data_IF_657665725857
#
_entry.id   IF_657665725857
#
_cell.length_a   1.000
_cell.length_b   1.000
_cell.length_c   1.000
_cell.angle_alpha   90.00
_cell.angle_beta   90.00
_cell.angle_gamma   90.00
#
_symmetry.space_group_name_H-M   'P 1'
#
loop_
_entity.id
_entity.type
_entity.pdbx_description
1 polymer ?
#
# COMPACT_ATOMS: atom_id res chain seq x y z
N UNK A 1 -12.01 15.06 11.87
CA UNK A 1 -11.91 13.53 11.11
C UNK A 1 -13.91 13.23 11.09
N UNK A 2 -14.27 13.15 10.10
CA UNK A 2 -15.72 11.98 10.48
C UNK A 2 -15.84 10.96 11.00
N UNK A 3 -16.45 10.18 11.01
CA UNK A 3 -17.11 8.91 11.62
C UNK A 3 -16.23 7.60 10.96
N UNK A 4 -16.13 7.80 9.35
CA UNK A 4 -15.59 6.83 8.39
C UNK A 4 -14.24 6.93 8.52
N UNK A 5 -13.61 7.74 8.45
CA UNK A 5 -12.47 8.00 8.45
C UNK A 5 -11.80 7.89 9.77
N UNK A 6 -12.07 8.32 10.71
CA UNK A 6 -11.93 7.83 11.99
C UNK A 6 -11.55 6.22 12.27
N UNK A 7 -12.96 5.59 11.46
CA UNK A 7 -12.91 3.72 11.56
C UNK A 7 -11.75 3.42 11.11
N UNK A 8 -11.55 3.85 9.88
CA UNK A 8 -10.14 3.65 9.13
C UNK A 8 -8.93 3.95 8.98
N UNK A 9 -8.80 4.94 10.23
CA UNK A 9 -7.30 5.34 10.73
C UNK A 9 -6.93 5.69 11.60
N UNK A 10 -7.76 4.77 12.67
CA UNK A 10 -7.97 4.20 14.06
C UNK A 10 -6.78 2.77 14.49
N UNK A 11 -5.58 3.20 14.83
CA UNK A 11 -4.92 2.17 15.32
C UNK A 11 -5.49 0.86 16.07
N UNK A 12 -5.48 -0.50 15.20
CA UNK A 12 -5.83 -1.57 15.93
C UNK A 12 -5.26 -2.53 16.43
N UNK A 13 -3.91 -2.39 16.77
CA UNK A 13 -3.04 -3.06 17.05
C UNK A 13 -3.23 -2.79 19.10
N UNK A 14 -3.78 -3.61 19.69
CA UNK A 14 -4.00 -3.69 21.31
C UNK A 14 -2.54 -4.61 22.03
N UNK A 15 -1.47 -4.66 21.79
CA UNK A 15 -0.68 -5.64 22.31
C UNK A 15 -0.62 -7.17 21.76
N UNK A 16 -1.69 -7.24 20.58
CA UNK A 16 -2.08 -9.02 20.62
C UNK A 16 -0.59 -9.49 20.07
N UNK A 17 -0.43 -10.64 20.56
CA UNK A 17 0.96 -11.33 19.68
C UNK A 17 0.06 -11.88 18.19
N UNK A 18 0.65 -12.12 16.74
CA UNK A 18 0.47 -12.51 15.99
C UNK A 18 -0.16 -11.54 15.34
N UNK A 19 0.00 -10.06 15.29
CA UNK A 19 -0.21 -9.07 14.58
C UNK A 19 0.86 -8.02 14.02
N UNK A 20 -0.21 -8.03 12.70
CA UNK A 20 0.60 -6.61 11.90
C UNK A 20 -0.16 -5.39 11.63
N UNK A 21 0.37 -4.93 11.81
CA UNK A 21 0.18 -3.31 11.57
C UNK A 21 0.66 -2.09 10.55
N UNK A 22 0.31 -1.61 9.27
CA UNK A 22 1.07 -1.06 8.52
C UNK A 22 0.12 0.66 8.79
N UNK A 23 1.35 1.82 8.39
CA UNK A 23 1.02 2.73 8.33
C UNK A 23 1.58 3.32 6.27
N UNK A 24 0.90 3.30 5.42
CA UNK A 24 1.85 3.02 4.20
C UNK A 24 1.15 5.00 3.37
N UNK A 25 2.24 5.47 2.77
CA UNK A 25 2.09 6.22 2.25
C UNK A 25 2.72 6.47 0.96
N UNK A 26 2.28 6.03 -0.19
CA UNK A 26 2.21 6.36 -1.83
C UNK A 26 2.01 8.03 -2.24
N UNK A 27 3.24 8.36 -2.58
CA UNK A 27 2.99 9.57 -3.21
C UNK A 27 3.85 9.81 -4.83
N UNK A 28 3.14 10.67 -5.73
CA UNK A 28 4.15 11.17 -7.02
C UNK A 28 4.06 12.33 -7.51
N UNK A 29 5.10 12.77 -8.10
CA UNK A 29 4.82 14.37 -8.89
C UNK A 29 4.30 13.39 -10.17
N UNK A 30 3.33 13.94 -10.29
CA UNK A 30 2.94 13.54 -12.16
C UNK A 30 4.02 14.42 -12.69
N UNK A 31 4.53 15.36 -12.93
CA UNK A 31 5.19 16.35 -13.32
C UNK A 31 6.81 16.02 -14.19
N UNK A 32 7.42 15.28 -12.66
CA UNK A 32 8.62 14.82 -12.57
C UNK A 32 8.57 13.14 -12.71
N UNK A 33 7.86 12.68 -12.53
CA UNK A 33 7.47 11.09 -12.05
C UNK A 33 8.50 10.73 -11.10
N UNK A 34 8.72 11.93 -9.96
CA UNK A 34 9.25 11.62 -8.89
C UNK A 34 8.32 10.90 -8.16
N UNK A 35 8.64 10.09 -6.85
CA UNK A 35 7.99 9.40 -6.50
C UNK A 35 8.39 9.19 -4.62
N UNK A 36 7.80 8.83 -3.61
CA UNK A 36 8.34 8.82 -2.40
C UNK A 36 7.51 7.60 -1.77
N UNK A 37 8.14 6.43 -1.29
CA UNK A 37 7.27 5.29 -0.34
C UNK A 37 7.70 5.51 1.19
N UNK A 38 6.96 5.80 1.86
CA UNK A 38 7.19 5.74 3.09
C UNK A 38 5.97 4.44 3.79
N UNK A 39 7.15 3.00 4.43
CA UNK A 39 6.46 2.27 5.24
C UNK A 39 6.93 2.40 6.61
N UNK A 40 5.91 2.29 7.05
CA UNK A 40 5.97 1.86 9.13
C UNK A 40 5.39 0.95 9.32
N UNK A 41 5.39 -0.08 9.95
CA UNK A 41 5.39 -1.03 9.83
C UNK A 41 5.51 -1.83 11.68
N UNK A 42 4.18 -2.20 12.00
CA UNK A 42 4.55 -2.93 13.63
C UNK A 42 4.28 -4.43 13.52
N UNK A 43 5.05 -5.22 13.90
CA UNK A 43 5.22 -6.61 14.17
C UNK A 43 4.98 -7.03 15.33
N UNK A 44 3.93 -7.85 15.76
CA UNK A 44 3.99 -8.41 17.04
C UNK A 44 4.12 -10.16 16.96
N UNK A 45 5.31 -10.66 17.23
CA UNK A 45 5.24 -11.81 17.10
C UNK A 45 4.52 -12.71 17.77
N UNK A 46 4.12 -14.33 17.07
CA UNK A 46 3.41 -15.08 17.35
C UNK A 46 4.05 -15.35 18.94
N UNK A 47 5.64 -16.00 18.80
CA UNK A 47 6.41 -16.59 19.87
C UNK A 47 6.74 -15.38 20.91
N UNK A 48 6.21 -16.17 22.16
CA UNK A 48 5.84 -14.87 23.69
C UNK A 48 7.63 -14.87 23.80
N UNK A 49 8.74 -14.89 23.10
CA UNK A 49 10.10 -14.65 23.38
C UNK A 49 10.47 -13.06 22.99
N UNK A 50 9.57 -12.91 21.73
CA UNK A 50 9.59 -11.57 20.85
C UNK A 50 9.11 -10.45 21.35
N UNK A 51 9.58 -8.94 21.61
CA UNK A 51 8.91 -8.77 21.64
C UNK A 51 8.65 -7.85 20.64
N UNK A 52 7.58 -6.98 20.48
CA UNK A 52 6.74 -6.22 19.15
C UNK A 52 7.70 -5.24 19.12
N UNK A 53 8.02 -5.07 17.63
CA UNK A 53 8.86 -4.18 17.12
C UNK A 53 8.09 -3.10 16.11
N UNK A 54 8.69 -2.14 16.42
CA UNK A 54 8.12 -1.20 14.95
C UNK A 54 9.77 -1.06 14.15
N UNK A 55 9.36 -0.70 13.29
CA UNK A 55 10.57 -0.43 12.03
C UNK A 55 9.56 0.13 10.58
N UNK A 56 10.42 0.25 9.80
CA UNK A 56 9.98 0.62 8.58
C UNK A 56 10.91 1.52 7.49
N UNK A 57 10.74 2.03 6.51
CA UNK A 57 11.71 2.73 5.27
C UNK A 57 10.99 3.36 4.82
N UNK A 58 12.18 4.00 3.80
CA UNK A 58 11.57 5.43 2.93
C UNK A 58 12.36 4.89 1.61
N UNK A 59 11.53 4.84 0.12
CA UNK A 59 11.92 5.34 -0.64
C UNK A 59 12.04 6.03 -1.78
N UNK A 60 12.96 6.68 -1.92
CA UNK A 60 12.93 7.80 -2.95
C UNK A 60 12.99 7.06 -4.28
N UNK A 61 12.21 7.57 -5.39
CA UNK A 61 12.22 7.36 -6.77
C UNK A 61 12.29 8.60 -7.42
N UNK A 62 13.71 8.53 -7.74
CA UNK A 62 13.87 9.94 -8.48
C UNK A 62 13.59 9.74 -10.10
N UNK A 63 12.73 10.84 -10.58
CA UNK A 63 12.67 11.44 -11.95
C UNK A 63 13.84 10.61 -12.93
N UNK A 64 15.15 10.34 -12.99
CA UNK A 64 16.49 10.11 -13.66
C UNK A 64 16.52 8.70 -12.44
N UNK A 65 17.13 8.09 -12.84
CA UNK A 65 17.80 7.13 -12.50
C UNK A 65 17.22 5.91 -11.67
N UNK A 66 17.91 4.98 -10.58
CA UNK A 66 17.73 3.82 -9.54
C UNK A 66 16.80 4.67 -8.42
N UNK A 67 16.02 4.11 -7.92
CA UNK A 67 15.18 3.89 -6.67
C UNK A 67 16.20 3.72 -5.43
N UNK A 68 16.15 4.28 -4.54
CA UNK A 68 16.80 4.14 -3.22
C UNK A 68 16.21 4.20 -1.73
N UNK A 69 16.45 3.25 -1.24
CA UNK A 69 15.82 2.70 -0.18
C UNK A 69 17.01 3.21 1.81
N UNK A 70 16.22 4.20 2.62
CA UNK A 70 16.49 3.86 3.88
C UNK A 70 15.57 3.20 4.42
N UNK A 71 15.95 2.41 5.60
CA UNK A 71 15.75 1.81 6.50
C UNK A 71 15.43 2.73 8.31
N UNK A 72 14.49 2.04 8.91
CA UNK A 72 14.79 2.51 10.38
C UNK A 72 14.11 1.10 11.18
N UNK A 73 14.58 0.99 12.34
CA UNK A 73 14.07 0.46 13.40
C UNK A 73 14.87 -0.90 12.97
N UNK A 74 14.65 -2.14 13.61
CA UNK A 74 13.78 -2.31 14.48
C UNK A 74 13.66 -2.01 15.93
N UNK A 75 12.98 -1.37 16.47
CA UNK A 75 12.64 -1.21 18.00
C UNK A 75 11.74 -1.57 18.62
N UNK A 76 11.98 -1.82 20.17
CA UNK A 76 10.92 -2.51 20.66
C UNK A 76 9.82 -1.10 20.68
N UNK A 77 7.92 -1.55 20.21
CA UNK A 77 7.28 -0.70 20.83
C UNK A 77 5.76 -0.94 21.39
N UNK A 78 4.88 -0.44 21.17
CA UNK A 78 3.74 -0.71 22.14
C UNK A 78 2.25 -0.03 21.69
N UNK A 79 1.82 -0.08 22.00
CA UNK A 79 0.05 -0.05 21.32
C UNK A 79 0.11 1.49 21.16
N UNK A 80 -0.17 2.17 20.03
CA UNK A 80 -0.46 3.30 19.71
C UNK A 80 -0.93 4.42 20.82
N UNK A 81 -0.28 5.23 21.65
CA UNK A 81 -1.37 5.98 22.63
C UNK A 81 -0.82 7.42 22.34
N UNK A 82 -2.24 8.24 22.51
CA UNK A 82 -2.25 9.91 21.94
C UNK A 82 -2.56 10.34 20.51
N UNK A 83 -2.11 11.30 19.68
CA UNK A 83 -2.55 11.55 18.90
C UNK A 83 -2.30 10.67 17.40
N UNK A 84 -1.02 10.57 17.45
CA UNK A 84 0.18 9.54 16.48
C UNK A 84 -0.69 8.05 16.45
N UNK A 85 -1.03 7.59 14.90
CA UNK A 85 -1.10 5.96 14.58
C UNK A 85 -0.09 5.59 15.13
N UNK A 86 1.43 5.56 14.49
CA UNK A 86 2.17 5.27 14.46
C UNK A 86 3.49 6.35 15.29
N UNK A 87 4.61 5.85 16.29
CA UNK A 87 5.34 6.41 16.65
C UNK A 87 6.23 5.93 17.14
N UNK A 88 7.65 5.62 16.15
CA UNK A 88 8.37 5.15 16.67
C UNK A 88 9.82 5.26 15.80
N UNK A 89 11.36 5.80 16.89
CA UNK A 89 12.38 6.19 16.45
C UNK A 89 12.48 7.56 15.61
N UNK A 90 11.40 8.29 16.39
CA UNK A 90 11.21 9.73 15.51
C UNK A 90 10.15 9.90 14.08
N UNK A 91 10.05 8.88 14.15
CA UNK A 91 9.28 8.45 12.36
C UNK A 91 7.55 8.77 13.20
N UNK A 92 7.03 9.30 13.10
CA UNK A 92 5.23 9.74 13.48
C UNK A 92 4.25 9.88 12.27
N UNK A 93 3.11 9.10 11.77
CA UNK A 93 2.36 9.37 11.31
C UNK A 93 0.61 9.39 12.03
N UNK A 94 0.28 9.95 11.65
CA UNK A 94 -0.63 10.59 11.97
C UNK A 94 -2.22 11.91 11.44
N UNK A 95 -2.63 11.76 11.71
CA UNK A 95 -3.75 12.84 11.22
C UNK A 95 -3.35 13.74 9.94
N UNK A 96 -3.43 14.21 8.89
CA UNK A 96 -2.44 14.62 8.19
C UNK A 96 -1.21 15.00 7.98
N UNK A 97 -0.68 14.32 8.88
CA UNK A 97 0.70 14.72 9.27
C UNK A 97 2.08 13.26 9.19
N UNK A 98 3.05 13.31 8.20
CA UNK A 98 4.07 12.29 8.13
C UNK A 98 5.23 12.75 8.37
N UNK A 99 6.08 12.48 9.67
CA UNK A 99 7.22 12.90 9.45
C UNK A 99 7.91 12.06 9.78
N UNK A 100 9.62 12.19 9.43
CA UNK A 100 10.64 11.34 10.30
C UNK A 100 11.84 11.00 9.26
N UNK A 101 12.23 10.06 9.82
CA UNK A 101 13.88 10.36 9.17
C UNK A 101 14.43 8.31 8.89
N UNK A 102 14.90 8.21 7.65
CA UNK A 102 15.55 6.64 7.45
C UNK A 102 16.80 6.82 6.98
N UNK A 103 17.98 7.08 7.79
CA UNK A 103 19.22 7.39 7.80
C UNK A 103 19.18 8.87 7.32
N UNK A 104 19.71 8.69 5.50
CA UNK A 104 19.97 10.05 4.95
C UNK A 104 18.99 10.52 4.68
N UNK A 105 17.61 10.04 4.83
CA UNK A 105 16.18 10.69 3.99
C UNK A 105 15.41 11.28 4.88
N UNK A 106 14.86 12.05 5.08
CA UNK A 106 13.84 12.77 6.11
C UNK A 106 12.69 13.94 5.15
N UNK A 107 11.52 13.76 6.33
CA UNK A 107 10.08 14.17 5.61
C UNK A 107 10.04 14.82 6.41
N UNK A 108 8.84 15.57 6.01
CA UNK A 108 8.19 16.40 6.81
C UNK A 108 7.34 16.73 5.89
N UNK A 109 5.74 15.88 5.94
CA UNK A 109 4.94 15.90 5.07
C UNK A 109 3.39 16.28 5.56
N UNK A 110 2.64 17.11 4.79
CA UNK A 110 1.26 16.84 5.40
C UNK A 110 0.26 16.56 3.45
N UNK A 111 -0.57 16.48 4.19
CA UNK A 111 -1.90 16.43 2.98
C UNK A 111 -3.29 16.76 3.53
N UNK A 112 -4.06 16.43 2.63
CA UNK A 112 -5.21 17.07 2.17
C UNK A 112 -6.01 16.01 1.64
N UNK A 113 -7.25 16.09 2.11
CA UNK A 113 -8.23 15.24 1.16
C UNK A 113 -9.71 15.43 1.12
N UNK A 114 -10.68 15.34 -0.05
CA UNK A 114 -11.45 15.37 0.01
C UNK A 114 -12.52 14.47 0.14
N UNK A 115 -11.88 13.20 0.07
CA UNK A 115 -12.80 12.00 -0.60
C UNK A 115 -12.20 11.39 0.69
N UNK A 116 -13.85 10.58 1.01
CA UNK A 116 -13.93 9.51 2.16
C UNK A 116 -12.79 8.27 1.75
N UNK A 117 -12.86 7.64 2.50
CA UNK A 117 -12.09 6.38 2.74
C UNK A 117 -12.32 5.41 1.65
N UNK A 118 -11.60 4.94 1.23
CA UNK A 118 -11.64 3.85 0.05
C UNK A 118 -11.33 2.35 0.64
N UNK A 119 -12.85 1.77 0.87
CA UNK A 119 -12.37 0.23 1.18
C UNK A 119 -12.33 -1.10 0.48
N UNK A 120 -10.98 -1.24 0.06
CA UNK A 120 -10.44 -1.64 -0.96
C UNK A 120 -11.17 -3.41 -0.54
N UNK A 121 -11.32 -3.90 0.50
CA UNK A 121 -11.65 -4.70 0.99
C UNK A 121 -13.49 -4.76 1.68
N UNK A 122 -14.30 -6.01 1.39
CA UNK A 122 -15.61 -5.53 2.12
C UNK A 122 -15.69 -5.06 3.50
N UNK A 123 -15.94 -4.02 4.09
CA UNK A 123 -15.66 -3.65 5.62
C UNK A 123 -15.83 -4.59 6.22
N UNK A 124 -16.41 -5.35 6.15
CA UNK A 124 -16.88 -6.98 7.19
C UNK A 124 -15.37 -7.17 7.25
N UNK A 125 -14.73 -7.61 6.49
CA UNK A 125 -13.04 -7.90 6.43
C UNK A 125 -12.38 -7.31 7.67
N UNK A 126 -12.47 -6.12 7.45
CA UNK A 126 -11.78 -5.13 8.58
C UNK A 126 -12.44 -5.33 9.89
N UNK A 127 -13.33 -4.40 9.72
CA UNK A 127 -14.28 -5.03 10.98
C UNK A 127 -14.15 -6.53 12.03
N UNK A 128 -14.13 -7.34 11.48
CA UNK A 128 -13.94 -8.68 12.20
C UNK A 128 -12.48 -9.45 11.24
N UNK A 129 -11.83 -9.25 10.99
CA UNK A 129 -10.42 -9.43 11.04
C UNK A 129 -10.21 -10.75 10.13
N UNK A 130 -11.28 -10.85 9.34
CA UNK A 130 -11.63 -12.05 8.33
C UNK A 130 -10.65 -12.38 7.47
N UNK A 131 -9.78 -11.92 6.94
CA UNK A 131 -8.49 -11.99 6.04
C UNK A 131 -7.31 -12.17 6.54
N UNK A 132 -6.27 -12.51 5.93
CA UNK A 132 -4.75 -12.70 6.66
C UNK A 132 -4.11 -10.42 6.73
N UNK A 133 -4.80 -10.16 5.99
CA UNK A 133 -4.87 -9.20 5.77
C UNK A 133 -5.92 -8.18 5.86
N UNK A 134 -6.13 -7.13 5.75
CA UNK A 134 -6.96 -6.19 4.77
C UNK A 134 -6.45 -4.33 5.11
N UNK A 135 -7.04 -4.12 3.89
CA UNK A 135 -6.90 -2.65 3.79
C UNK A 135 -7.75 -1.75 3.48
N UNK A 136 -7.34 -0.54 3.86
CA UNK A 136 -8.49 1.02 3.73
C UNK A 136 -7.43 2.06 3.13
N UNK A 137 -7.90 2.30 1.84
CA UNK A 137 -7.07 3.74 1.77
C UNK A 137 -7.45 4.63 2.47
N UNK A 138 -6.84 5.78 3.39
CA UNK A 138 -7.66 6.73 4.66
C UNK A 138 -7.86 8.15 3.73
N UNK A 139 -7.06 7.77 2.50
CA UNK A 139 -6.70 9.67 2.33
C UNK A 139 -6.05 9.01 0.49
N UNK A 140 -7.58 8.68 -0.26
CA UNK A 140 -7.28 7.82 -1.51
C UNK A 140 -6.71 8.73 -2.74
N UNK A 141 -7.05 10.01 -2.29
CA UNK A 141 -6.68 11.37 -3.70
C UNK A 141 -6.05 11.81 -2.96
N UNK A 142 -5.56 12.28 -1.83
CA UNK A 142 -4.23 12.88 -1.25
C UNK A 142 -3.36 13.46 -1.92
N UNK A 143 -3.45 15.22 -1.25
CA UNK A 143 -2.16 16.03 -1.83
C UNK A 143 -1.72 16.46 -1.33
N UNK A 144 -0.68 16.19 -1.39
CA UNK A 144 0.66 16.06 -0.21
C UNK A 144 1.88 17.47 -0.77
N UNK A 145 1.84 17.71 0.27
CA UNK A 145 2.99 19.23 0.56
C UNK A 145 3.89 18.59 2.05
N UNK A 146 5.01 19.79 1.97
CA UNK A 146 5.80 19.74 2.55
C UNK A 146 8.06 19.35 2.22
N UNK A 147 8.33 18.61 2.72
CA UNK A 147 9.95 18.67 2.51
C UNK A 147 10.62 17.33 2.80
N UNK A 148 11.26 16.75 1.83
CA UNK A 148 12.09 15.46 1.69
C UNK A 148 13.48 16.24 1.33
N UNK A 149 14.12 15.48 2.35
CA UNK A 149 15.29 15.82 2.03
C UNK A 149 16.00 14.62 1.66
N UNK A 150 17.13 14.42 1.06
CA UNK A 150 17.80 13.96 0.53
C UNK A 150 19.53 13.60 0.13
N UNK A 151 20.17 13.01 0.97
CA UNK A 151 21.67 13.43 1.20
C UNK A 151 21.80 15.46 1.90
N UNK A 152 20.97 15.40 2.80
CA UNK A 152 21.01 16.89 3.25
C UNK A 152 20.74 18.07 2.07
N UNK A 153 20.26 17.31 0.61
CA UNK A 153 19.51 18.51 -0.45
C UNK A 153 18.29 18.43 0.13
N UNK A 154 17.16 19.10 0.32
CA UNK A 154 16.15 19.39 0.64
C UNK A 154 15.17 19.52 -1.06
N UNK A 155 14.36 18.95 -1.02
CA UNK A 155 13.42 18.65 -2.42
C UNK A 155 11.83 19.20 -2.03
N UNK A 156 11.10 20.40 -2.15
CA UNK A 156 9.90 20.79 -1.72
C UNK A 156 9.06 19.77 -2.19
N UNK A 157 8.15 19.15 -1.24
CA UNK A 157 6.91 18.59 -2.35
C UNK A 157 5.98 19.63 -2.68
N UNK A 158 5.37 19.24 -3.43
CA UNK A 158 4.04 20.30 -4.20
C UNK A 158 3.07 19.80 -4.96
N UNK A 159 1.90 19.40 -4.21
CA UNK A 159 1.32 18.75 -4.89
C UNK A 159 1.18 17.62 -5.33
N UNK A 160 1.90 16.89 -4.68
CA UNK A 160 2.39 15.38 -4.96
C UNK A 160 0.51 14.68 -4.60
N UNK A 161 0.58 13.73 -5.72
CA UNK A 161 -0.78 12.99 -5.81
C UNK A 161 -0.77 11.15 -5.24
N UNK A 162 -1.53 11.02 -4.24
CA UNK A 162 -1.29 9.38 -3.94
C UNK A 162 -1.97 8.94 -2.75
N UNK A 163 -1.70 7.91 -2.31
CA UNK A 163 -2.67 7.59 -0.78
C UNK A 163 -2.14 7.08 0.03
N UNK A 164 -3.06 7.61 1.46
CA UNK A 164 -2.08 6.86 3.03
C UNK A 164 -3.18 5.86 2.99
N UNK A 165 -2.64 4.41 3.47
CA UNK A 165 -3.49 3.32 3.58
C UNK A 165 -3.01 2.83 4.89
N UNK A 166 -3.78 2.17 5.55
CA UNK A 166 -3.72 1.69 6.81
C UNK A 166 -3.92 -0.03 6.50
N UNK A 167 -2.94 -1.02 6.62
CA UNK A 167 -3.07 -2.36 6.98
C UNK A 167 -3.18 -3.27 8.11
N UNK A 168 -4.38 -3.71 8.67
CA UNK A 168 -4.04 -4.92 9.39
C UNK A 168 -4.23 -5.90 9.34
N UNK A 169 -3.80 -7.09 10.26
CA UNK A 169 -3.90 -8.55 9.85
C UNK A 169 -2.91 -9.48 10.62
N UNK A 170 -2.80 -10.38 10.14
CA UNK A 170 -2.01 -11.56 10.66
C UNK A 170 -0.64 -12.08 10.06
N UNK A 171 -0.49 -11.16 8.98
CA UNK A 171 0.20 -11.51 8.27
C UNK A 171 0.14 -11.34 6.42
N UNK A 172 1.21 -11.64 5.47
CA UNK A 172 1.27 -11.52 4.19
C UNK A 172 0.11 -12.71 3.19
N UNK A 173 -0.24 -12.33 2.44
CA UNK A 173 -0.24 -13.56 1.13
C UNK A 173 0.18 -14.59 0.81
N UNK A 174 0.03 -15.45 0.04
CA UNK A 174 1.05 -16.34 -0.75
C UNK A 174 1.76 -16.12 -1.71
N UNK A 175 0.80 -15.23 -2.22
CA UNK A 175 1.28 -13.62 -3.16
C UNK A 175 0.38 -13.12 -3.77
N UNK A 176 0.85 -11.71 -3.62
CA UNK A 176 -0.58 -10.69 -3.95
C UNK A 176 0.00 -9.70 -5.07
N UNK A 177 -0.39 -8.67 -5.55
CA UNK A 177 -0.15 -7.55 -6.07
C UNK A 177 -1.48 -6.39 -5.61
N UNK A 178 -0.56 -5.22 -5.36
CA UNK A 178 -1.85 -4.31 -4.87
C UNK A 178 -0.90 -2.79 -5.93
N UNK A 179 -2.37 -2.40 -6.38
CA UNK A 179 -1.82 -0.73 -7.47
C UNK A 179 -2.94 0.14 -6.79
N UNK A 180 -2.54 1.24 -6.62
CA UNK A 180 -2.66 2.25 -5.98
C UNK A 180 -2.95 3.54 -7.65
N UNK A 181 -3.95 3.71 -7.94
CA UNK A 181 -3.64 5.24 -8.69
C UNK A 181 -4.80 6.48 -8.76
N UNK A 182 -3.98 7.24 -9.10
CA UNK A 182 -5.03 8.74 -9.24
C UNK A 182 -4.99 8.69 -10.18
N UNK A 183 -6.87 8.82 -10.64
CA UNK A 183 -6.90 8.69 -12.68
C UNK A 183 -7.16 10.05 -12.72
N UNK A 184 -7.05 11.16 -11.92
CA UNK A 184 -7.44 12.86 -11.99
C UNK A 184 -8.61 12.96 -11.85
N UNK A 185 -9.37 14.51 -11.38
CA UNK A 185 -10.33 14.67 -10.66
C UNK A 185 -11.07 13.74 -10.05
N UNK A 186 -10.03 13.53 -8.86
CA UNK A 186 -10.89 12.99 -7.49
C UNK A 186 -11.33 11.16 -7.88
N UNK A 187 -10.99 10.62 -9.19
CA UNK A 187 -11.35 9.80 -9.83
C UNK A 187 -10.09 8.96 -9.02
N UNK A 188 -9.94 7.46 -8.71
CA UNK A 188 -8.66 6.75 -8.39
C UNK A 188 -9.46 4.98 -8.54
N UNK A 189 -8.37 4.49 -8.83
CA UNK A 189 -8.18 3.02 -8.56
C UNK A 189 -7.21 2.81 -7.52
N UNK A 190 -8.40 1.41 -6.58
CA UNK A 190 -7.48 0.80 -5.86
C UNK A 190 -8.00 -0.51 -6.15
N UNK A 191 -6.61 -1.76 -6.28
CA UNK A 191 -7.10 -3.05 -6.61
C UNK A 191 -5.90 -3.81 -5.42
N UNK A 192 -6.48 -4.95 -5.18
CA UNK A 192 -6.23 -6.23 -4.59
C UNK A 192 -5.79 -7.41 -5.66
N UNK A 193 -4.71 -8.32 -5.61
CA UNK A 193 -4.69 -9.23 -5.84
C UNK A 193 -4.42 -10.40 -5.11
N UNK A 194 -4.87 -11.58 -4.28
CA UNK A 194 -4.16 -12.35 -3.55
C UNK A 194 -4.27 -14.01 -3.55
N UNK A 195 -3.58 -14.65 -3.64
CA UNK A 195 -3.39 -15.95 -3.08
C UNK A 195 -3.27 -16.66 -2.00
N UNK A 196 -4.38 -17.08 -0.80
CA UNK A 196 -4.20 -17.00 0.65
C UNK A 196 -2.84 -18.52 0.87
N UNK A 197 -2.41 -18.18 2.18
CA UNK A 197 -1.41 -19.18 2.18
C UNK A 197 -1.52 -20.24 2.92
N UNK A 198 -3.17 -20.26 3.08
CA UNK A 198 -3.94 -21.54 3.66
C UNK A 198 -3.61 -22.82 2.97
N UNK A 199 -3.27 -23.93 3.30
CA UNK A 199 -3.58 -25.10 3.42
C UNK A 199 -4.45 -25.32 2.24
N UNK A 200 -4.93 -26.33 0.97
CA UNK A 200 -5.85 -25.90 0.43
C UNK A 200 -6.00 -24.87 -0.71
N UNK A 201 -5.91 -23.59 0.09
CA UNK A 201 -6.36 -22.59 -0.83
C UNK A 201 -5.26 -21.76 -1.66
N UNK A 202 -4.16 -22.41 -1.29
CA UNK A 202 -2.79 -21.99 -1.71
C UNK A 202 -2.17 -22.57 -3.08
N UNK A 203 -3.11 -23.36 -3.61
CA UNK A 203 -3.21 -23.79 -5.13
C UNK A 203 -4.36 -22.90 -6.49
N UNK A 204 -4.86 -22.11 -5.41
CA UNK A 204 -6.42 -21.38 -6.15
C UNK A 204 -5.90 -20.15 -6.87
N UNK A 205 -6.69 -19.73 -8.26
CA UNK A 205 -6.25 -18.39 -8.96
C UNK A 205 -6.55 -17.23 -7.88
N UNK A 206 -5.37 -16.53 -8.37
CA UNK A 206 -5.53 -15.38 -7.41
C UNK A 206 -7.27 -14.35 -7.53
N UNK A 207 -7.36 -14.14 -5.76
CA UNK A 207 -8.70 -13.47 -5.95
C UNK A 207 -8.41 -12.05 -5.88
N UNK A 208 -9.36 -11.56 -6.74
CA UNK A 208 -9.21 -9.65 -6.89
C UNK A 208 -10.40 -9.02 -5.92
N UNK A 209 -10.04 -7.74 -5.77
CA UNK A 209 -10.79 -6.66 -4.77
C UNK A 209 -10.76 -5.45 -5.55
N UNK A 210 -10.99 -5.08 -6.47
CA UNK A 210 -11.28 -3.83 -7.09
C UNK A 210 -12.38 -2.55 -6.57
N UNK A 211 -11.37 -1.92 -6.57
CA UNK A 211 -12.21 -0.49 -5.69
C UNK A 211 -12.17 0.89 -7.54
N UNK A 212 -13.29 1.13 -7.61
CA UNK A 212 -12.56 2.47 -8.04
C UNK A 212 -13.48 3.53 -7.23
N UNK A 213 -13.37 5.07 -7.52
CA UNK A 213 -13.96 6.10 -7.67
C UNK A 213 -14.02 6.90 -8.76
N UNK A 214 -15.02 6.53 -9.11
CA UNK A 214 -15.36 7.74 -10.34
C UNK A 214 -16.34 8.33 -10.05
N UNK A 215 -16.15 10.00 -10.96
CA UNK A 215 -17.35 10.74 -10.87
C UNK A 215 -18.07 11.24 -9.29
N UNK A 216 -17.26 11.15 -8.33
CA UNK A 216 -17.14 10.76 -6.83
C UNK A 216 -18.20 9.60 -6.03
N UNK A 217 -18.52 8.76 -6.89
CA UNK A 217 -19.22 7.36 -6.87
C UNK A 217 -18.01 6.44 -6.34
N UNK A 218 -18.23 5.40 -5.21
CA UNK A 218 -17.19 3.71 -5.19
C UNK A 218 -18.00 3.31 -6.25
N UNK A 219 -17.36 2.56 -6.89
CA UNK A 219 -17.06 0.91 -7.69
C UNK A 219 -16.91 -0.36 -7.19
N UNK A 220 -17.50 -1.84 -6.94
CA UNK A 220 -18.96 -1.85 -7.36
C UNK A 220 -19.18 -1.42 -5.98
N UNK A 221 -20.74 -0.75 -6.73
CA UNK A 221 -21.51 0.27 -5.43
C UNK A 221 -22.69 -0.52 -4.47
N UNK A 222 -23.20 -1.81 -5.44
CA UNK A 222 -24.41 -3.06 -4.67
C UNK A 222 -23.37 -3.20 -3.58
N UNK A 223 -24.41 -3.68 -2.41
CA UNK A 223 -23.80 -4.29 -1.09
C UNK A 223 -23.21 -5.22 -1.81
N UNK A 224 -23.95 -6.44 -1.93
CA UNK A 224 -24.04 -7.71 -2.81
C UNK A 224 -22.60 -7.99 -3.83
N UNK A 225 -22.50 -7.09 -4.50
CA UNK A 225 -21.25 -7.09 -5.48
C UNK A 225 -19.87 -6.32 -4.94
N UNK A 226 -20.33 -5.69 -4.29
CA UNK A 226 -19.33 -5.06 -3.29
C UNK A 226 -18.22 -5.86 -2.03
N UNK A 227 -19.87 -6.70 -1.56
CA UNK A 227 -19.34 -7.68 -0.13
C UNK A 227 -18.39 -8.88 -1.12
N UNK A 228 -18.62 -8.84 -2.08
CA UNK A 228 -17.83 -10.20 -2.69
C UNK A 228 -16.38 -9.78 -3.46
N UNK A 229 -15.50 -10.70 -3.38
CA UNK A 229 -14.14 -10.86 -4.50
C UNK A 229 -14.90 -10.75 -5.98
N UNK A 230 -14.09 -9.82 -6.77
CA UNK A 230 -14.36 -9.56 -8.17
C UNK A 230 -14.69 -10.86 -9.13
N UNK A 231 -15.32 -12.32 -8.66
CA UNK A 231 -15.38 -13.11 -9.25
C UNK A 231 -14.91 -13.44 -10.86
N UNK A 232 -15.86 -11.92 -11.53
CA UNK A 232 -15.65 -11.97 -12.94
C UNK A 232 -14.57 -11.84 -13.75
N UNK A 233 -13.31 -10.91 -12.63
CA UNK A 233 -12.22 -11.16 -13.05
C UNK A 233 -11.39 -11.91 -13.00
N UNK A 234 -10.33 -12.05 -14.17
CA UNK A 234 -9.21 -12.62 -14.27
C UNK A 234 -8.14 -12.11 -13.58
N UNK A 235 -7.04 -12.51 -12.87
CA UNK A 235 -5.95 -12.20 -12.88
C UNK A 235 -4.82 -13.00 -13.27
N UNK A 236 -3.65 -12.28 -13.96
CA UNK A 236 -2.40 -12.32 -14.61
C UNK A 236 -1.42 -11.55 -13.37
N UNK A 237 -0.61 -12.54 -12.75
CA UNK A 237 -0.06 -11.82 -11.54
C UNK A 237 1.77 -12.64 -12.25
N UNK A 238 2.25 -11.34 -12.76
CA UNK A 238 3.53 -11.30 -13.06
C UNK A 238 4.28 -10.16 -12.07
N UNK A 239 5.82 -10.18 -11.84
CA UNK A 239 6.19 -9.29 -11.14
C UNK A 239 6.38 -7.85 -12.05
N UNK A 240 7.18 -8.18 -13.49
CA UNK A 240 7.30 -6.83 -14.02
C UNK A 240 6.12 -6.13 -14.88
N UNK A 241 5.01 -7.52 -15.02
CA UNK A 241 3.89 -6.98 -15.48
C UNK A 241 2.49 -7.99 -15.06
N UNK A 242 1.40 -7.08 -14.60
CA UNK A 242 0.39 -8.20 -14.34
C UNK A 242 -0.97 -7.29 -14.51
N UNK A 243 -2.10 -8.36 -14.64
CA UNK A 243 -3.40 -7.29 -15.40
C UNK A 243 -4.53 -8.17 -14.78
N UNK A 244 -5.88 -7.39 -14.62
CA UNK A 244 -6.73 -7.93 -14.21
C UNK A 244 -7.98 -7.61 -15.56
N UNK A 245 -8.54 -8.52 -15.98
CA UNK A 245 -9.40 -8.24 -16.77
C UNK A 245 -10.69 -8.83 -16.67
N UNK A 246 -12.27 -8.51 -17.17
CA UNK A 246 -13.15 -8.96 -16.81
C UNK A 246 -14.22 -8.30 -16.68
N UNK A 247 -15.39 -8.27 -15.63
CA UNK A 247 -17.05 -7.44 -15.93
C UNK A 247 -16.65 -7.21 -13.86
N UNK A 248 -16.96 -6.09 -13.85
CA UNK A 248 -17.62 -5.60 -12.24
C UNK A 248 -18.77 -4.52 -12.73
N UNK A 249 -19.83 -5.24 -12.02
CA UNK A 249 -21.01 -4.38 -11.99
C UNK A 249 -21.51 -4.43 -13.23
N UNK A 250 -21.88 -5.76 -14.32
CA UNK A 250 -22.07 -5.62 -15.82
C UNK A 250 -21.18 -4.67 -16.37
N UNK A 251 -20.19 -3.76 -16.40
CA UNK A 251 -19.01 -3.09 -16.63
C UNK A 251 -18.04 -4.21 -17.51
N UNK A 252 -17.16 -3.91 -18.21
CA UNK A 252 -16.17 -4.45 -19.06
C UNK A 252 -15.02 -3.52 -18.46
N UNK A 253 -14.13 -4.58 -17.98
CA UNK A 253 -13.08 -4.13 -16.72
C UNK A 253 -11.74 -4.64 -17.28
N UNK A 254 -10.30 -3.51 -17.71
CA UNK A 254 -8.95 -4.11 -18.16
C UNK A 254 -8.39 -3.20 -17.40
N UNK A 255 -7.29 -3.52 -16.39
CA UNK A 255 -6.47 -2.70 -15.58
C UNK A 255 -4.95 -3.73 -16.04
N UNK A 256 -4.24 -2.75 -16.29
CA UNK A 256 -2.80 -3.66 -17.14
C UNK A 256 -1.51 -2.57 -16.25
N UNK A 257 -0.87 -3.22 -15.51
CA UNK A 257 0.28 -2.33 -14.50
C UNK A 257 1.29 -3.42 -15.22
N UNK A 258 2.44 -1.96 -15.90
CA UNK A 258 3.55 -2.39 -15.81
C UNK A 258 5.17 -1.66 -14.70
N UNK A 259 5.32 -2.74 -14.79
CA UNK A 259 6.14 -1.82 -13.70
C UNK A 259 8.13 -2.14 -13.88
N UNK A 260 8.53 -1.29 -14.53
CA UNK A 260 9.93 -1.83 -14.84
C UNK A 260 11.38 -1.97 -14.38
N UNK A 261 11.96 -3.20 -14.50
CA UNK A 261 12.32 -3.33 -12.84
C UNK A 261 13.40 -2.57 -13.02
N UNK A 262 13.98 -1.84 -13.09
CA UNK A 262 15.06 -0.44 -12.92
C UNK A 262 14.20 0.58 -12.30
N UNK A 263 13.31 0.50 -12.28
CA UNK A 263 13.01 1.45 -11.55
C UNK A 263 12.04 0.66 -10.33
N UNK A 264 12.05 -0.07 -9.96
CA UNK A 264 11.41 -1.32 -8.60
C UNK A 264 12.89 -1.43 -7.78
N UNK A 265 11.88 -1.81 -6.57
CA UNK A 265 13.24 -2.44 -5.07
C UNK A 265 12.41 -3.67 -4.99
N UNK A 266 12.97 -4.71 -4.58
CA UNK A 266 12.69 -5.64 -3.85
C UNK A 266 13.30 -5.69 -2.18
N UNK A 267 12.00 -5.98 -1.20
CA UNK A 267 12.48 -5.32 0.00
C UNK A 267 12.08 -6.69 0.55
N UNK A 268 12.92 -7.50 1.50
CA UNK A 268 12.22 -8.70 2.53
C UNK A 268 11.55 -8.00 3.48
N UNK A 269 10.19 -8.93 3.47
CA UNK A 269 9.37 -8.83 4.80
C UNK A 269 9.14 -9.72 5.75
N UNK A 270 8.65 -9.59 7.07
CA UNK A 270 8.35 -10.97 8.36
C UNK A 270 7.40 -10.70 8.50
N UNK A 271 6.73 -11.79 8.36
CA UNK A 271 5.22 -11.73 9.36
C UNK A 271 5.57 -12.24 10.50
N UNK A 272 4.50 -11.68 11.33
CA UNK A 272 4.23 -12.41 12.87
C UNK A 272 4.74 -13.68 12.98
N UNK A 273 4.46 -14.38 12.17
CA UNK A 273 5.04 -16.32 12.30
C UNK A 273 6.05 -16.56 12.04
N UNK A 274 7.18 -15.65 11.42
CA UNK A 274 8.71 -15.56 11.42
C UNK A 274 8.61 -16.02 9.43
N UNK A 275 7.07 -16.24 8.85
CA UNK A 275 7.04 -16.11 7.66
C UNK A 275 7.92 -14.93 7.02
N UNK A 276 8.65 -15.45 5.52
CA UNK A 276 9.45 -14.71 4.84
C UNK A 276 8.55 -14.31 3.43
N UNK A 277 8.52 -13.32 2.65
CA UNK A 277 8.20 -12.48 1.73
C UNK A 277 9.08 -11.58 0.78
N UNK A 278 9.17 -11.24 -0.45
CA UNK A 278 9.81 -10.12 -1.41
C UNK A 278 8.48 -9.39 -1.64
N UNK A 279 8.32 -8.30 -1.58
CA UNK A 279 7.84 -7.46 -1.76
C UNK A 279 8.60 -6.36 -2.80
N UNK A 280 8.65 -6.52 -4.13
CA UNK A 280 8.82 -5.74 -5.06
C UNK A 280 7.90 -4.61 -5.59
N UNK A 281 8.34 -3.32 -5.49
CA UNK A 281 7.32 -2.33 -5.42
C UNK A 281 7.82 -0.69 -6.07
N UNK A 282 7.15 -0.33 -6.91
CA UNK A 282 7.21 0.90 -7.51
C UNK A 282 6.13 1.92 -7.41
N UNK A 283 6.53 3.09 -7.61
CA UNK A 283 6.08 4.39 -7.37
C UNK A 283 5.82 4.80 -8.92
N UNK A 284 6.46 4.69 -9.41
CA UNK A 284 6.11 4.72 -10.85
C UNK A 284 5.84 3.72 -12.06
N UNK A 285 5.01 3.26 -11.89
CA UNK A 285 4.35 2.16 -12.53
C UNK A 285 3.73 2.49 -13.67
N UNK A 286 3.65 2.47 -14.53
CA UNK A 286 2.38 2.87 -15.75
C UNK A 286 1.03 1.71 -15.72
N UNK A 287 0.22 2.57 -15.36
CA UNK A 287 -1.24 2.26 -14.91
C UNK A 287 -1.81 2.31 -16.25
N UNK A 288 -2.76 1.54 -16.71
CA UNK A 288 -3.92 1.65 -17.99
C UNK A 288 -4.92 1.19 -17.32
N UNK A 289 -6.06 1.60 -17.29
CA UNK A 289 -7.21 1.10 -16.68
C UNK A 289 -8.40 1.26 -18.30
N UNK A 290 -9.01 0.85 -18.49
CA UNK A 290 -10.65 0.88 -19.38
C UNK A 290 -11.59 0.60 -18.70
N UNK A 291 -13.13 1.28 -18.59
CA UNK A 291 -13.79 0.72 -18.29
C UNK A 291 -14.86 1.33 -19.25
N UNK A 292 -15.07 0.12 -20.12
CA UNK A 292 -16.23 0.45 -21.42
C UNK A 292 -15.73 1.25 -22.03
N UNK A 293 -16.17 2.55 -22.05
CA UNK A 293 -15.12 3.75 -23.61
C UNK A 293 -14.36 4.62 -22.46
N UNK A 294 -14.51 4.77 -21.50
CA UNK A 294 -13.24 5.38 -20.70
C UNK A 294 -12.02 4.95 -20.68
N UNK A 295 -10.96 5.77 -20.69
CA UNK A 295 -9.87 5.41 -20.73
C UNK A 295 -8.77 6.23 -19.60
N UNK A 296 -7.65 5.79 -19.21
CA UNK A 296 -6.71 6.39 -18.45
C UNK A 296 -5.31 5.47 -18.61
N UNK A 297 -4.56 6.62 -18.94
CA UNK A 297 -3.35 5.88 -18.51
C UNK A 297 -2.25 6.96 -17.70
N UNK A 298 -1.51 6.48 -16.68
CA UNK A 298 -1.22 7.20 -15.42
C UNK A 298 0.05 6.45 -14.90
N UNK A 299 0.64 7.44 -13.83
CA UNK A 299 1.67 6.97 -13.06
C UNK A 299 1.07 6.32 -12.01
N UNK A 300 1.53 4.92 -11.33
CA UNK A 300 0.62 4.62 -10.10
C UNK A 300 1.88 4.11 -9.12
N UNK A 301 1.14 3.81 -7.74
CA UNK A 301 1.72 2.97 -7.11
C UNK A 301 1.78 1.51 -7.20
N UNK A 302 2.53 0.64 -7.51
CA UNK A 302 2.12 -1.13 -8.03
C UNK A 302 3.13 -1.81 -7.12
N UNK A 303 3.13 -2.83 -6.87
CA UNK A 303 3.71 -3.78 -5.79
C UNK A 303 3.53 -5.04 -6.11
N UNK A 304 4.06 -6.15 -6.32
CA UNK A 304 3.95 -7.89 -6.29
C UNK A 304 4.96 -7.95 -4.91
N UNK A 305 3.99 -9.15 -4.34
CA UNK A 305 4.53 -9.86 -2.82
C UNK A 305 4.61 -11.38 -3.36
N UNK A 306 5.81 -12.02 -3.24
CA UNK A 306 5.59 -13.22 -4.15
C UNK A 306 6.49 -14.25 -2.41
N UNK A 307 6.55 -15.48 -2.37
CA UNK A 307 7.58 -16.32 -1.27
C UNK A 307 8.30 -17.64 -2.18
N UNK A 308 9.06 -18.16 -1.17
CA UNK A 308 9.70 -18.94 -1.39
C UNK A 308 10.38 -18.74 -2.92
N UNK A 309 10.57 -19.88 -3.93
CA UNK A 309 11.44 -20.11 -4.71
C UNK A 309 10.63 -18.63 -6.31
N UNK A 310 10.04 -18.40 -6.07
CA UNK A 310 9.16 -17.76 -6.73
C UNK A 310 9.49 -16.40 -6.40
N UNK A 311 10.21 -15.75 -5.05
CA UNK A 311 10.44 -14.56 -4.58
C UNK A 311 11.67 -14.39 -5.77
N UNK A 312 11.88 -13.20 -5.82
CA UNK A 312 12.81 -11.92 -6.16
C UNK A 312 13.98 -11.80 -5.96
N UNK A 313 15.29 -11.92 -5.95
CA UNK A 313 16.53 -11.62 -5.22
C UNK A 313 15.77 -10.49 -4.40
N UNK A 314 16.35 -10.17 -3.34
CA UNK A 314 16.49 -8.82 -2.36
C UNK A 314 17.49 -7.84 -3.17
N UNK A 315 16.65 -6.51 -3.54
CA UNK A 315 17.57 -5.59 -4.08
C UNK A 315 16.74 -3.98 -3.36
N UNK A 316 17.08 -3.95 -2.14
CA UNK A 316 16.74 -2.53 -1.56
C UNK A 316 16.91 -1.51 -2.26
N UNK A 317 18.37 -1.41 -2.49
CA UNK A 317 18.84 -0.41 -3.34
C UNK A 317 18.93 0.81 -2.21
N UNK A 318 19.86 0.07 -1.17
CA UNK A 318 20.20 0.37 0.10
C UNK A 318 21.57 1.25 -0.27
N UNK A 319 22.36 2.65 -0.33
CA UNK A 319 23.45 2.77 -0.33
C UNK A 319 24.31 2.26 0.39
N UNK A 320 25.48 1.99 0.20
CA UNK A 320 26.69 1.44 0.41
C UNK A 320 27.69 2.56 1.07
#
# INVERSE_FOLDING_TARGET
MDEDTRSAATPRWRGKAGRLEVWYATLSDPRTRAGLWVHCETVAPVTGTDQAYAHGWATWFAPDGPPRTERFGPVPTQPATGPWWFDAEGVRVGDKQLSGRAGSLSWDLSWTDTGAPLWTFPRAAWDRELLPGAQVVIAPTADFTGSLTINDAAAPIEGWRGGVAHIYGHGNAKRWGWVHADLGNGDVLEAVTAVSHKPGLRRLAPMAFVRFRIDGKDWPASPLTGLLPSLRMRTTLGVAHWQLEGRIDGRRVLIRIDQPAEKCVSLGYTDPDGGKAVCTNTEQADVHVEIDDRRWSVLGHAEVGLRGPEAPDLNERIPT
#
